data_IF_723916132793
#
_entry.id   IF_723916132793
#
_cell.length_a   1.000
_cell.length_b   1.000
_cell.length_c   1.000
_cell.angle_alpha   90.00
_cell.angle_beta   90.00
_cell.angle_gamma   90.00
#
_symmetry.space_group_name_H-M   'P 1'
#
loop_
_entity.id
_entity.type
_entity.pdbx_description
1 polymer ?
#
# COMPACT_ATOMS: atom_id res chain seq x y z
N UNK A 1 7.79 -20.33 4.56
CA UNK A 1 7.59 -19.25 3.53
C UNK A 1 6.94 -18.14 3.92
N UNK A 2 7.46 -17.44 2.56
CA UNK A 2 6.58 -16.05 2.78
C UNK A 2 5.00 -15.68 2.84
N UNK A 3 4.90 -16.40 1.96
CA UNK A 3 2.88 -16.88 2.08
C UNK A 3 2.83 -16.65 2.79
N UNK A 4 2.52 -17.75 3.67
CA UNK A 4 2.87 -18.61 5.07
C UNK A 4 2.36 -17.40 5.94
N UNK A 5 3.42 -16.68 6.60
CA UNK A 5 3.54 -15.49 7.09
C UNK A 5 3.31 -14.09 7.23
N UNK A 6 2.90 -13.95 5.69
CA UNK A 6 1.55 -12.67 5.30
C UNK A 6 0.09 -13.31 5.22
N UNK A 7 -0.22 -14.63 4.89
CA UNK A 7 -1.64 -14.54 5.40
C UNK A 7 -1.54 -14.74 7.38
N UNK A 8 -0.57 -15.48 7.75
CA UNK A 8 -1.24 -15.04 9.44
C UNK A 8 -1.26 -13.88 9.31
N UNK A 9 -0.11 -12.62 9.21
CA UNK A 9 -0.21 -11.10 9.49
C UNK A 9 -1.17 -10.60 9.16
N UNK A 10 -2.13 -10.76 7.96
CA UNK A 10 -3.48 -10.60 7.49
C UNK A 10 -4.30 -11.44 8.24
N UNK A 11 -4.24 -11.95 8.34
CA UNK A 11 -5.50 -12.57 9.45
C UNK A 11 -5.79 -11.94 10.72
N UNK A 12 -4.14 -12.02 11.66
CA UNK A 12 -4.14 -10.90 13.23
C UNK A 12 -4.86 -9.48 12.65
N UNK A 13 -4.59 -9.25 11.48
CA UNK A 13 -5.15 -7.75 11.19
C UNK A 13 -6.54 -7.82 10.86
N UNK A 14 -6.77 -8.83 9.91
CA UNK A 14 -8.45 -8.92 9.69
C UNK A 14 -9.26 -8.81 11.22
N UNK A 15 -8.54 -9.61 12.23
CA UNK A 15 -9.26 -10.13 13.26
C UNK A 15 -9.28 -9.02 14.35
N UNK A 16 -8.69 -7.75 14.78
CA UNK A 16 -7.99 -6.77 15.44
C UNK A 16 -8.80 -5.85 15.15
N UNK A 17 -8.79 -5.28 13.04
CA UNK A 17 -9.46 -4.02 12.85
C UNK A 17 -10.64 -3.77 13.24
N UNK A 18 -10.83 -2.08 13.99
CA UNK A 18 -11.94 -1.74 14.50
C UNK A 18 -13.00 -1.73 13.48
N UNK A 19 -13.08 -1.70 12.21
CA UNK A 19 -14.11 -1.66 11.24
C UNK A 19 -14.26 -3.00 10.57
N UNK A 20 -15.41 -3.60 10.66
CA UNK A 20 -15.41 -4.49 10.54
C UNK A 20 -15.28 -4.80 8.42
N UNK A 21 -14.66 -5.68 8.15
CA UNK A 21 -14.11 -5.37 6.07
C UNK A 21 -13.60 -4.51 5.98
N UNK A 22 -13.06 -3.71 6.49
CA UNK A 22 -11.97 -2.29 6.37
C UNK A 22 -11.07 -2.97 5.12
N UNK A 23 -10.13 -3.65 5.95
CA UNK A 23 -9.04 -4.70 5.34
C UNK A 23 -9.66 -6.18 5.24
N UNK A 24 -9.84 -6.22 3.69
CA UNK A 24 -10.23 -7.40 3.24
C UNK A 24 -9.80 -8.56 2.23
N UNK A 25 -10.08 -9.49 2.01
CA UNK A 25 -9.22 -10.62 0.91
C UNK A 25 -8.33 -9.53 -0.34
N UNK A 26 -8.95 -8.32 -0.80
CA UNK A 26 -8.63 -7.60 -1.54
C UNK A 26 -7.39 -7.20 -1.45
N UNK A 27 -7.08 -6.53 -0.22
CA UNK A 27 -5.73 -6.09 -0.10
C UNK A 27 -4.68 -6.86 0.89
N UNK A 28 -5.12 -8.16 0.49
CA UNK A 28 -4.27 -9.24 0.91
C UNK A 28 -3.79 -9.90 -0.88
N UNK A 29 -4.34 -9.88 -1.71
CA UNK A 29 -4.34 -10.17 -2.76
C UNK A 29 -3.23 -9.34 -3.42
N UNK A 30 -3.39 -8.23 -3.35
CA UNK A 30 -2.98 -6.99 -4.13
C UNK A 30 -1.49 -7.00 -3.33
N UNK A 31 -1.23 -7.38 -2.21
CA UNK A 31 0.04 -7.25 -1.74
C UNK A 31 0.34 -9.19 -2.41
N UNK A 32 0.14 -10.20 -2.18
CA UNK A 32 0.59 -10.81 -2.61
C UNK A 32 1.25 -10.86 -3.82
N UNK A 33 0.55 -9.91 -5.01
CA UNK A 33 0.84 -9.82 -6.14
C UNK A 33 1.61 -8.87 -6.46
N UNK A 34 1.94 -8.09 -5.30
CA UNK A 34 2.96 -7.05 -5.95
C UNK A 34 4.58 -7.96 -5.35
N UNK A 35 4.22 -8.60 -4.19
CA UNK A 35 5.50 -8.98 -4.20
C UNK A 35 5.96 -10.26 -5.12
N UNK A 36 4.94 -10.71 -5.85
CA UNK A 36 5.14 -11.72 -6.30
C UNK A 36 5.44 -11.61 -7.70
N UNK A 37 5.44 -9.96 -8.31
CA UNK A 37 5.65 -9.55 -9.57
C UNK A 37 7.37 -8.73 -9.34
N UNK A 38 7.73 -8.19 -7.90
CA UNK A 38 8.58 -8.31 -7.56
C UNK A 38 9.86 -9.41 -7.13
N UNK A 39 9.46 -9.85 -6.52
CA UNK A 39 10.13 -11.41 -7.29
C UNK A 39 10.74 -11.81 -8.62
N UNK A 40 9.67 -11.91 -9.24
CA UNK A 40 9.93 -12.55 -10.82
C UNK A 40 10.89 -11.40 -11.38
N UNK A 41 10.36 -10.22 -10.78
CA UNK A 41 11.87 -9.33 -11.50
C UNK A 41 13.21 -9.27 -11.10
N UNK A 42 13.37 -9.45 -9.64
CA UNK A 42 14.29 -9.90 -9.29
C UNK A 42 15.31 -11.08 -10.07
N UNK A 43 14.50 -12.49 -10.16
CA UNK A 43 15.09 -13.34 -10.82
C UNK A 43 15.25 -13.32 -12.59
N UNK A 44 14.46 -11.96 -13.07
CA UNK A 44 14.61 -12.35 -13.74
C UNK A 44 16.21 -11.29 -14.63
N UNK A 45 16.32 -10.81 -13.39
CA UNK A 45 17.83 -9.68 -13.06
C UNK A 45 18.82 -10.82 -12.78
N UNK A 46 18.82 -12.14 -12.50
CA UNK A 46 19.61 -13.15 -11.99
C UNK A 46 20.13 -12.23 -10.94
N UNK A 47 19.10 -11.83 -9.98
CA UNK A 47 19.43 -11.92 -8.47
C UNK A 47 18.37 -12.56 -7.56
N UNK A 48 19.28 -12.99 -6.26
CA UNK A 48 17.87 -14.15 -5.34
C UNK A 48 16.66 -13.55 -5.20
N UNK A 49 15.57 -14.05 -5.50
CA UNK A 49 14.37 -13.94 -5.51
C UNK A 49 13.87 -14.07 -3.85
N UNK A 50 14.42 -13.28 -2.99
CA UNK A 50 13.85 -12.75 -1.12
C UNK A 50 13.06 -11.83 -1.79
N UNK A 51 12.14 -11.89 -0.42
CA UNK A 51 11.35 -10.78 -0.41
C UNK A 51 12.57 -9.70 1.03
N UNK A 52 12.31 -8.19 -0.08
CA UNK A 52 12.78 -7.09 0.45
C UNK A 52 12.35 -6.34 1.41
N UNK A 53 12.43 -5.86 2.66
CA UNK A 53 12.11 -5.41 4.00
C UNK A 53 11.36 -3.89 3.14
N UNK A 54 12.53 -2.98 2.00
CA UNK A 54 11.79 -2.05 1.25
C UNK A 54 10.04 -2.54 0.76
N UNK A 55 10.41 -3.72 -0.33
CA UNK A 55 9.00 -3.83 -0.55
C UNK A 55 8.02 -4.64 0.32
N UNK A 56 8.15 -4.93 1.17
CA UNK A 56 7.30 -5.32 1.98
C UNK A 56 6.70 -3.88 2.83
N UNK A 57 7.76 -2.75 3.34
CA UNK A 57 6.87 -1.73 3.98
C UNK A 57 5.84 -1.04 2.47
N UNK A 58 6.60 -1.18 1.17
CA UNK A 58 5.63 -0.19 0.33
C UNK A 58 4.49 -0.68 0.15
N UNK A 59 4.67 -2.30 0.08
CA UNK A 59 3.37 -2.85 -0.50
C UNK A 59 2.47 -2.89 0.90
N UNK A 60 2.68 -2.88 2.04
CA UNK A 60 1.77 -2.94 3.64
C UNK A 60 1.25 -1.22 3.33
N UNK A 61 2.20 -0.20 3.25
CA UNK A 61 1.99 1.45 3.61
C UNK A 61 0.47 1.26 2.51
N UNK A 62 0.91 0.63 0.98
CA UNK A 62 0.12 0.86 -0.20
C UNK A 62 -1.39 0.49 0.31
N UNK A 63 -1.35 -0.95 0.65
CA UNK A 63 -2.57 -1.43 0.50
C UNK A 63 -3.53 -1.47 2.11
N UNK A 64 -2.73 -1.19 3.34
CA UNK A 64 -3.02 -1.03 4.14
C UNK A 64 -3.41 0.12 4.84
N UNK A 65 -3.70 1.27 3.44
CA UNK A 65 -4.04 2.68 4.04
C UNK A 65 -5.30 3.07 4.02
N UNK A 66 -5.60 4.25 4.81
CA UNK A 66 -6.83 4.38 4.52
C UNK A 66 -7.45 4.99 5.83
N UNK A 67 -7.29 4.03 7.06
CA UNK A 67 -7.64 4.06 8.41
C UNK A 67 -6.75 5.47 9.13
N UNK A 68 -7.68 5.42 10.28
CA UNK A 68 -6.78 7.33 11.15
C UNK A 68 -5.38 6.76 11.74
N UNK A 69 -4.12 7.54 12.56
CA UNK A 69 -3.06 7.18 12.60
C UNK A 69 -3.20 6.44 13.61
N UNK A 70 -2.35 5.45 13.92
CA UNK A 70 -2.14 4.46 14.56
C UNK A 70 -2.11 2.66 13.95
N UNK A 71 -3.21 2.62 12.92
CA UNK A 71 -3.90 1.61 12.60
C UNK A 71 -2.76 1.13 11.41
N UNK A 72 -1.99 2.07 10.46
CA UNK A 72 -0.99 1.88 9.65
C UNK A 72 -0.01 1.16 10.43
N UNK A 73 0.66 1.49 12.12
CA UNK A 73 1.75 1.28 12.15
C UNK A 73 1.37 -0.46 12.61
N UNK A 74 0.14 -0.51 13.53
CA UNK A 74 -0.37 -2.13 13.98
C UNK A 74 0.20 -2.84 12.36
N UNK A 75 -0.51 -2.45 11.20
CA UNK A 75 -0.04 -3.34 9.77
C UNK A 75 1.24 -3.39 10.08
N UNK A 76 2.14 -2.20 9.91
CA UNK A 76 3.51 -2.48 9.75
C UNK A 76 4.31 -3.84 10.27
N UNK A 77 3.84 -3.52 12.10
CA UNK A 77 4.61 -4.09 12.75
C UNK A 77 4.25 -5.91 13.23
N UNK A 78 2.47 -5.99 12.36
CA UNK A 78 1.95 -7.62 12.66
C UNK A 78 3.61 -8.24 11.45
N UNK A 79 3.09 -7.23 10.00
CA UNK A 79 3.54 -8.21 8.67
C UNK A 79 5.23 -8.37 9.08
N UNK A 80 5.77 -7.34 9.33
CA UNK A 80 7.06 -7.44 9.34
C UNK A 80 7.73 -8.37 11.23
N UNK A 81 6.96 -8.68 11.70
CA UNK A 81 6.97 -9.73 12.98
C UNK A 81 6.66 -11.33 12.41
N UNK A 82 5.96 -11.20 11.50
CA UNK A 82 5.56 -12.48 11.30
C UNK A 82 6.82 -12.90 10.04
N UNK A 83 7.18 -11.56 9.27
CA UNK A 83 8.26 -12.19 8.19
C UNK A 83 9.63 -12.31 8.76
N UNK A 84 9.51 -11.91 10.18
CA UNK A 84 11.34 -12.17 10.94
C UNK A 84 12.60 -11.12 10.49
N UNK A 85 11.34 -9.52 9.48
CA UNK A 85 11.82 -8.68 8.90
C UNK A 85 11.81 -7.89 10.30
N UNK A 86 13.20 -6.61 10.41
CA UNK A 86 13.25 -5.58 11.17
C UNK A 86 13.15 -4.14 10.21
N UNK A 87 12.35 -3.21 10.71
CA UNK A 87 11.58 -2.19 9.95
C UNK A 87 12.30 -0.80 10.94
N UNK A 88 12.66 -0.88 11.34
CA UNK A 88 13.43 0.50 12.17
C UNK A 88 14.17 1.01 11.47
N UNK A 89 14.85 0.62 10.48
CA UNK A 89 15.94 1.48 9.16
C UNK A 89 15.16 1.87 7.88
N UNK A 90 13.77 1.31 7.79
CA UNK A 90 13.32 1.30 6.45
C UNK A 90 12.47 2.27 6.29
N UNK A 91 13.09 2.76 5.20
CA UNK A 91 12.37 4.03 4.52
C UNK A 91 11.21 4.12 4.84
N UNK A 92 10.04 5.12 5.25
CA UNK A 92 8.33 5.08 4.95
C UNK A 92 8.35 5.77 3.63
N UNK A 93 7.19 5.37 3.19
CA UNK A 93 6.68 6.32 2.02
C UNK A 93 5.28 7.50 2.80
N UNK A 94 5.77 8.87 2.06
CA UNK A 94 4.85 9.98 2.04
C UNK A 94 3.44 9.35 1.97
N UNK A 95 2.46 10.25 2.19
CA UNK A 95 1.07 10.05 1.38
C UNK A 95 0.87 10.22 0.03
N UNK A 96 2.08 11.68 -0.09
CA UNK A 96 1.63 12.12 -1.94
C UNK A 96 3.43 10.58 -2.78
N UNK A 97 4.24 10.50 -2.38
CA UNK A 97 4.68 8.99 -2.78
C UNK A 97 3.98 7.68 -3.44
N UNK A 98 2.71 7.78 -2.46
CA UNK A 98 1.77 6.42 -2.63
C UNK A 98 1.37 6.51 -3.55
N UNK A 99 0.38 8.13 -3.23
CA UNK A 99 -0.43 8.43 -4.57
C UNK A 99 0.53 8.41 -5.86
N UNK A 100 1.51 8.91 -5.95
CA UNK A 100 2.85 9.82 -7.47
C UNK A 100 2.90 8.27 -8.19
N UNK A 101 3.18 6.75 -7.21
CA UNK A 101 3.49 5.49 -7.18
C UNK A 101 2.44 5.33 -8.04
N UNK A 102 1.09 4.67 -7.37
CA UNK A 102 -0.10 4.51 -7.63
C UNK A 102 -0.74 5.04 -9.18
N UNK A 103 -0.35 5.91 -9.48
CA UNK A 103 -0.45 7.20 -10.67
C UNK A 103 0.34 6.77 -11.85
N UNK A 104 1.56 6.59 -11.75
CA UNK A 104 2.18 5.52 -12.48
C UNK A 104 2.09 3.76 -12.68
N UNK A 105 1.33 3.36 -11.87
CA UNK A 105 1.79 1.79 -12.86
C UNK A 105 -0.15 1.57 -13.06
N UNK A 106 0.26 0.97 -14.69
CA UNK A 106 -0.96 1.00 -15.27
C UNK A 106 -2.34 0.20 -14.44
N UNK A 107 -1.40 -0.83 -13.78
CA UNK A 107 -2.43 -2.18 -13.38
C UNK A 107 -2.64 -1.69 -12.09
N UNK A 108 -2.44 -0.15 -11.71
CA UNK A 108 -2.86 -0.22 -10.29
C UNK A 108 -4.70 -0.28 -9.87
N UNK A 109 -5.17 -0.20 -8.58
CA UNK A 109 -6.25 -0.36 -8.20
C UNK A 109 -6.59 1.16 -8.75
N UNK A 110 -7.57 1.85 -9.00
CA UNK A 110 -8.26 2.95 -8.69
C UNK A 110 -8.25 3.83 -7.35
N UNK A 111 -7.54 4.75 -7.30
CA UNK A 111 -7.52 5.89 -5.84
C UNK A 111 -8.65 6.25 -5.55
N UNK A 112 -8.96 5.76 -4.01
CA UNK A 112 -9.92 6.43 -3.13
C UNK A 112 -9.38 7.28 -2.51
N UNK A 113 -9.11 8.47 -1.90
CA UNK A 113 -8.89 9.47 -1.32
C UNK A 113 -9.70 9.84 -0.70
N UNK A 114 -9.22 9.58 0.64
CA UNK A 114 -10.30 9.53 2.16
C UNK A 114 -9.71 11.36 2.44
N UNK A 115 -10.84 12.35 2.61
CA UNK A 115 -10.71 13.70 2.51
C UNK A 115 -11.05 14.69 3.69
N UNK A 116 -10.84 15.60 4.50
CA UNK A 116 -11.24 16.21 5.06
C UNK A 116 -11.54 17.87 4.51
N UNK A 117 -13.04 18.13 4.59
CA UNK A 117 -13.35 19.77 4.01
C UNK A 117 -12.62 19.63 2.48
N UNK A 118 -13.39 18.49 2.04
CA UNK A 118 -12.88 18.19 0.48
C UNK A 118 -11.99 18.91 0.09
N UNK A 119 -10.62 18.99 0.98
CA UNK A 119 -9.20 19.53 0.07
C UNK A 119 -8.29 18.88 -0.49
N UNK A 120 -8.90 17.65 -0.77
CA UNK A 120 -7.67 16.44 -1.54
C UNK A 120 -8.03 17.01 -3.13
N UNK A 121 -8.67 17.37 -3.77
CA UNK A 121 -8.99 17.57 -5.27
C UNK A 121 -8.10 19.08 -5.23
N UNK A 122 -7.70 19.58 -4.15
CA UNK A 122 -7.01 21.01 -4.68
C UNK A 122 -5.91 20.47 -4.21
N UNK A 123 -5.62 19.82 -3.70
CA UNK A 123 -4.06 19.38 -3.20
C UNK A 123 -3.45 18.68 -4.23
N UNK A 124 -3.70 17.82 -4.76
CA UNK A 124 -3.57 16.77 -6.17
C UNK A 124 -2.76 17.77 -6.75
N UNK A 125 -3.98 18.81 -7.57
CA UNK A 125 -3.28 19.88 -8.19
C UNK A 125 -1.93 21.08 -8.26
N UNK A 126 -2.44 21.47 -6.83
CA UNK A 126 -0.88 22.19 -6.03
C UNK A 126 -0.05 21.96 -6.00
N UNK A 127 0.15 20.44 -6.00
CA UNK A 127 1.02 19.35 -5.74
C UNK A 127 2.05 19.25 -7.11
N UNK A 128 1.43 19.47 -8.25
CA UNK A 128 1.59 18.56 -9.32
C UNK A 128 1.12 17.12 -9.59
N UNK A 129 0.22 16.37 -8.56
CA UNK A 129 0.16 15.37 -8.77
C UNK A 129 -0.85 15.02 -9.85
N UNK A 130 -1.27 15.76 -9.91
CA UNK A 130 -2.42 15.85 -10.93
C UNK A 130 -2.47 17.20 -11.78
N UNK A 131 -2.62 16.68 -13.25
CA UNK A 131 -2.45 17.98 -14.19
C UNK A 131 -4.04 18.66 -14.68
N UNK A 132 -4.18 19.69 -14.78
CA UNK A 132 -5.61 20.18 -15.39
C UNK A 132 -5.97 19.51 -16.72
N UNK A 133 -5.08 19.83 -17.52
CA UNK A 133 -4.80 19.23 -18.85
C UNK A 133 -5.01 17.88 -18.77
N UNK A 134 -4.88 17.25 -18.30
CA UNK A 134 -4.82 15.87 -18.87
C UNK A 134 -5.33 14.90 -17.64
N UNK A 135 -6.42 15.64 -16.71
CA UNK A 135 -7.47 15.49 -15.72
C UNK A 135 -8.76 15.75 -15.92
N UNK A 136 -10.06 15.03 -15.91
CA UNK A 136 -11.16 15.32 -16.39
C UNK A 136 -12.09 15.19 -14.57
N UNK A 137 -12.61 16.20 -14.61
CA UNK A 137 -13.04 16.16 -13.10
C UNK A 137 -14.37 16.08 -13.20
N UNK A 138 -15.25 14.89 -12.98
CA UNK A 138 -16.38 14.75 -12.60
C UNK A 138 -17.30 15.03 -11.48
N UNK A 139 -18.15 16.34 -11.30
CA UNK A 139 -19.04 15.87 -10.07
C UNK A 139 -20.44 15.53 -10.64
N UNK A 140 -21.16 15.24 -9.14
CA UNK A 140 -22.81 14.53 -9.72
C UNK A 140 -23.46 16.09 -9.31
N UNK A 141 -24.52 16.39 -10.79
CA UNK A 141 -25.94 17.25 -10.42
C UNK A 141 -26.67 17.18 -9.34
#
# INVERSE_FOLDING_TARGET
GYLKALSEAFFEIYKTQKRADFWGMREFYSTVRVINADLKLRAAAGKDAVLEPQVLMKTVQRNFGGQPAGEMEMCIEEFFFRTGMSYEQISRYTTADLIQQNLQEPDARHLMLLTKNNAALRLLFESGLLDHDKAEVMFGS
#
